data_IF_187422183073
#
_entry.id   IF_187422183073
#
_cell.length_a   1.000
_cell.length_b   1.000
_cell.length_c   1.000
_cell.angle_alpha   90.00
_cell.angle_beta   90.00
_cell.angle_gamma   90.00
#
_symmetry.space_group_name_H-M   'P 1'
#
loop_
_entity.id
_entity.type
_entity.pdbx_description
1 polymer ?
#
# COMPACT_ATOMS: atom_id res chain seq x y z
N UNK A 1 -0.04 -13.98 -8.02
CA UNK A 1 0.36 -14.13 -6.49
C UNK A 1 -0.31 -12.29 -5.92
N UNK A 2 -1.35 -12.28 -4.99
CA UNK A 2 -1.82 -11.13 -4.53
C UNK A 2 -1.10 -11.33 -3.18
N UNK A 3 -0.28 -9.74 -2.76
CA UNK A 3 -0.01 -9.92 -1.62
C UNK A 3 -0.63 -9.19 -1.06
N UNK A 4 -0.40 -9.07 0.52
CA UNK A 4 -1.04 -8.31 1.62
C UNK A 4 0.27 -7.51 2.07
N UNK A 5 0.49 -6.10 2.33
CA UNK A 5 1.68 -5.36 2.96
C UNK A 5 0.54 -4.31 4.28
N UNK A 6 1.23 -4.73 5.08
CA UNK A 6 0.50 -4.10 6.59
C UNK A 6 0.68 -5.06 7.60
N UNK A 7 0.22 -4.57 8.55
CA UNK A 7 0.99 -5.23 10.49
C UNK A 7 -0.86 -5.46 11.09
N UNK A 8 -0.30 -6.73 11.66
CA UNK A 8 -1.92 -7.43 12.10
C UNK A 8 -2.23 -6.30 13.09
N UNK A 9 -1.68 -5.23 13.69
CA UNK A 9 -2.34 -4.05 14.27
C UNK A 9 -3.33 -3.09 13.98
N UNK A 10 -3.89 -3.27 12.39
CA UNK A 10 -3.97 -2.44 11.74
C UNK A 10 -5.71 -2.80 11.71
N UNK A 11 -6.54 -2.43 11.68
CA UNK A 11 -7.81 -3.24 11.36
C UNK A 11 -8.04 -3.59 10.40
N UNK A 12 -7.52 -2.07 9.13
CA UNK A 12 -8.13 -2.13 7.71
C UNK A 12 -6.95 -3.91 7.73
N UNK A 13 -5.97 -3.79 7.92
CA UNK A 13 -5.39 -4.94 6.91
C UNK A 13 -6.04 -6.48 7.54
N UNK A 14 -6.76 -6.55 8.48
CA UNK A 14 -7.23 -7.70 9.26
C UNK A 14 -9.07 -7.89 8.36
N UNK A 15 -9.51 -6.76 8.09
CA UNK A 15 -10.36 -6.43 7.03
C UNK A 15 -9.82 -7.45 5.85
N UNK A 16 -8.72 -7.03 5.38
CA UNK A 16 -8.77 -7.42 4.48
C UNK A 16 -8.16 -8.93 3.75
N UNK A 17 -7.56 -9.37 4.76
CA UNK A 17 -6.87 -10.58 5.02
C UNK A 17 -8.19 -11.84 4.95
N UNK A 18 -9.41 -10.97 5.92
CA UNK A 18 -10.69 -11.83 5.81
C UNK A 18 -11.07 -11.73 4.68
N UNK A 19 -11.10 -10.76 4.24
CA UNK A 19 -12.21 -10.51 2.25
C UNK A 19 -11.81 -11.35 2.03
N UNK A 20 -10.36 -11.82 1.19
CA UNK A 20 -9.91 -12.56 0.59
C UNK A 20 -9.91 -14.38 0.97
N UNK A 21 -10.05 -14.36 2.49
CA UNK A 21 -10.03 -16.16 3.05
C UNK A 21 -11.30 -16.48 2.76
N UNK A 22 -12.42 -15.74 2.76
CA UNK A 22 -13.80 -15.71 2.59
C UNK A 22 -14.01 -16.40 2.00
N UNK A 23 -13.71 -15.65 0.50
CA UNK A 23 -13.73 -15.92 -0.23
C UNK A 23 -13.04 -17.10 -1.18
N UNK A 24 -11.84 -17.66 -0.13
CA UNK A 24 -10.87 -18.69 -0.93
C UNK A 24 -10.21 -18.03 -1.21
N UNK A 25 -9.31 -17.20 -1.28
CA UNK A 25 -8.69 -16.59 -2.48
C UNK A 25 -7.00 -16.27 -1.55
N UNK A 26 -6.44 -17.12 -2.48
CA UNK A 26 -4.86 -17.25 -2.39
C UNK A 26 -3.69 -16.34 -2.06
N UNK A 27 -3.62 -15.50 -1.00
CA UNK A 27 -2.52 -13.97 -0.61
C UNK A 27 -1.44 -14.40 0.19
N UNK A 28 -0.51 -14.20 -0.10
CA UNK A 28 0.78 -13.52 0.81
C UNK A 28 0.91 -12.39 1.53
N UNK A 29 0.36 -12.69 3.06
CA UNK A 29 0.48 -11.99 3.79
C UNK A 29 2.09 -11.11 4.27
N UNK A 30 2.51 -9.98 4.20
CA UNK A 30 4.03 -9.32 3.93
C UNK A 30 3.47 -8.94 5.65
N UNK A 31 4.36 -8.99 6.33
CA UNK A 31 4.30 -7.98 7.76
C UNK A 31 5.18 -7.36 7.48
N UNK A 32 4.57 -5.51 7.64
CA UNK A 32 6.00 -4.92 7.19
C UNK A 32 6.69 -4.98 8.75
N UNK A 33 6.18 -5.09 9.72
CA UNK A 33 7.20 -4.61 11.11
C UNK A 33 8.17 -6.26 11.06
N UNK A 34 8.19 -6.98 9.85
CA UNK A 34 9.37 -8.32 9.76
C UNK A 34 10.01 -7.72 8.51
N UNK A 35 9.30 -7.46 7.56
CA UNK A 35 10.00 -7.04 5.93
C UNK A 35 9.26 -6.43 5.26
N UNK A 36 9.82 -5.30 5.13
CA UNK A 36 9.38 -4.43 4.31
C UNK A 36 9.13 -4.66 2.63
N UNK A 37 8.80 -3.46 2.00
CA UNK A 37 8.74 -3.70 0.38
C UNK A 37 9.94 -3.54 0.20
N UNK A 38 10.48 -4.27 -1.19
CA UNK A 38 11.72 -3.48 -1.64
C UNK A 38 11.25 -2.78 -2.38
N UNK A 39 12.67 -2.40 -3.08
CA UNK A 39 12.59 -1.23 -4.26
C UNK A 39 11.43 -1.23 -5.57
N UNK A 40 11.89 -3.03 -5.82
CA UNK A 40 11.43 -3.18 -6.86
C UNK A 40 9.69 -3.30 -7.06
N UNK A 41 9.46 -3.92 -5.53
CA UNK A 41 7.93 -4.20 -5.09
C UNK A 41 7.61 -2.34 -5.28
N UNK A 42 7.90 -1.75 -4.18
CA UNK A 42 7.83 -0.38 -4.09
C UNK A 42 7.23 0.65 -5.50
N UNK A 43 8.02 0.47 -5.93
CA UNK A 43 8.00 1.34 -7.27
C UNK A 43 6.98 0.76 -8.06
N UNK A 44 6.60 -1.18 -8.05
CA UNK A 44 5.57 -1.41 -8.81
C UNK A 44 4.36 -0.74 -8.78
N UNK A 45 3.93 -1.04 -6.82
CA UNK A 45 2.78 0.02 -6.27
C UNK A 45 2.99 1.33 -6.91
N UNK A 46 4.04 2.29 -6.59
CA UNK A 46 3.56 3.69 -7.19
C UNK A 46 3.37 3.83 -8.09
N UNK A 47 3.82 2.89 -9.30
CA UNK A 47 3.32 3.20 -10.42
C UNK A 47 2.04 2.64 -11.40
N UNK A 48 1.49 1.65 -10.44
CA UNK A 48 -0.07 1.21 -10.39
C UNK A 48 -1.10 2.07 -10.23
N UNK A 49 -0.60 2.84 -8.63
CA UNK A 49 -1.57 3.93 -8.22
C UNK A 49 -1.44 5.12 -9.36
N UNK A 50 -0.27 5.04 -9.37
CA UNK A 50 -0.32 6.16 -10.53
C UNK A 50 -1.18 6.43 -11.75
N UNK A 51 -1.03 5.04 -12.78
CA UNK A 51 -1.56 4.82 -13.61
C UNK A 51 -3.49 4.93 -13.33
N UNK A 52 -3.82 4.52 -12.06
CA UNK A 52 -5.32 4.58 -11.81
C UNK A 52 -6.06 6.16 -11.28
N UNK A 53 -4.65 6.41 -10.63
CA UNK A 53 -5.31 8.22 -10.23
C UNK A 53 -5.24 9.39 -11.18
N UNK A 54 -3.98 8.92 -12.28
CA UNK A 54 -3.82 9.66 -13.32
C UNK A 54 -2.30 10.48 -13.05
N UNK A 55 -1.59 10.28 -11.90
CA UNK A 55 -0.34 11.77 -11.78
C UNK A 55 0.45 10.98 -10.34
N UNK A 56 1.10 10.73 -10.52
CA UNK A 56 2.86 9.89 -9.26
C UNK A 56 2.64 11.16 -7.75
N UNK A 57 2.20 12.53 -8.00
CA UNK A 57 1.64 13.11 -6.80
C UNK A 57 0.23 12.60 -5.97
N UNK A 58 -0.61 12.42 -6.94
CA UNK A 58 -1.88 12.07 -6.23
C UNK A 58 -1.84 10.38 -6.09
N UNK A 59 -0.72 9.76 -6.45
CA UNK A 59 0.01 8.32 -6.18
C UNK A 59 -0.11 8.39 -4.71
N UNK A 60 1.37 9.34 -4.41
CA UNK A 60 2.29 9.03 -3.02
C UNK A 60 0.81 10.21 -2.41
N UNK A 61 -0.04 11.02 -2.46
CA UNK A 61 -0.82 11.08 -1.81
C UNK A 61 -1.76 10.32 -0.62
N UNK A 62 -2.18 9.22 -1.84
CA UNK A 62 -2.88 8.26 -1.83
C UNK A 62 -2.43 7.16 -0.81
N UNK A 63 -1.10 6.96 -1.02
CA UNK A 63 -0.50 5.76 0.07
C UNK A 63 -0.04 6.66 0.77
N UNK A 64 0.44 8.09 1.31
CA UNK A 64 0.80 8.34 2.66
C UNK A 64 -0.86 8.20 3.88
N UNK A 65 0.02 7.81 4.95
CA UNK A 65 -0.50 7.79 6.10
C UNK A 65 -0.90 9.16 6.92
N UNK A 66 -1.89 9.77 6.36
CA UNK A 66 -1.38 11.61 6.88
C UNK A 66 -1.85 11.41 8.40
N UNK A 67 -2.93 10.48 9.53
CA UNK A 67 -2.60 9.98 10.25
C UNK A 67 -1.56 9.79 11.25
N UNK A 68 0.20 10.06 10.32
CA UNK A 68 1.32 8.87 10.89
C UNK A 68 1.93 10.21 12.01
N UNK A 69 2.55 9.69 13.18
CA UNK A 69 2.69 11.24 13.41
C UNK A 69 4.10 11.96 12.89
N UNK A 70 4.89 11.51 12.22
CA UNK A 70 6.09 12.24 11.11
C UNK A 70 5.52 12.46 10.15
N UNK A 71 4.21 12.73 9.22
CA UNK A 71 3.71 12.81 8.37
C UNK A 71 3.98 14.82 8.43
N UNK A 72 3.65 15.30 9.44
CA UNK A 72 3.96 17.08 9.35
C UNK A 72 5.37 17.29 8.78
N UNK A 73 6.55 16.61 9.06
CA UNK A 73 7.58 16.61 8.44
C UNK A 73 7.82 16.47 6.81
N UNK A 74 7.09 15.54 6.53
CA UNK A 74 7.45 15.20 5.14
C UNK A 74 6.62 16.31 3.96
N UNK A 75 5.21 16.59 4.58
CA UNK A 75 4.02 17.08 3.79
C UNK A 75 4.40 18.42 3.25
N UNK A 76 5.54 19.13 3.20
CA UNK A 76 6.12 19.98 2.49
C UNK A 76 7.26 19.55 1.22
N UNK A 77 7.59 18.10 1.42
CA UNK A 77 8.29 17.46 0.68
C UNK A 77 7.96 17.72 -1.05
N UNK A 78 8.92 17.58 -2.12
CA UNK A 78 8.43 17.14 -3.48
C UNK A 78 7.81 16.09 -3.76
N UNK A 79 7.47 15.44 -4.54
CA UNK A 79 6.98 13.63 -4.41
C UNK A 79 8.32 13.20 -4.42
N UNK A 80 9.22 13.33 -5.65
CA UNK A 80 10.43 12.60 -5.34
C UNK A 80 10.40 12.43 -4.01
N UNK A 81 11.11 13.21 -2.87
CA UNK A 81 11.42 13.13 -1.50
C UNK A 81 10.37 12.53 -0.87
N UNK A 82 9.64 12.91 -1.07
CA UNK A 82 8.34 11.93 -0.29
C UNK A 82 8.25 10.61 -0.63
N UNK A 83 8.16 10.36 -1.84
CA UNK A 83 8.53 8.66 -2.52
C UNK A 83 9.84 8.05 -1.44
N UNK A 84 10.91 8.79 -1.30
CA UNK A 84 11.87 8.14 -0.62
C UNK A 84 11.91 7.58 0.59
N UNK A 85 11.16 9.17 1.42
CA UNK A 85 10.22 8.80 2.79
C UNK A 85 9.52 8.07 3.36
N UNK A 86 8.73 7.63 2.00
CA UNK A 86 7.42 6.54 2.40
C UNK A 86 8.47 5.22 2.04
N UNK A 87 9.29 4.91 1.68
CA UNK A 87 9.95 3.83 1.38
C UNK A 87 10.92 3.80 2.23
N UNK A 88 11.64 4.65 3.15
CA UNK A 88 12.54 4.65 4.17
C UNK A 88 11.61 4.11 5.25
N UNK A 89 10.54 4.58 5.67
CA UNK A 89 9.71 4.15 6.96
C UNK A 89 8.47 3.93 6.64
N UNK A 90 8.05 2.54 5.77
CA UNK A 90 6.88 2.08 5.08
C UNK A 90 5.43 1.51 6.32
N UNK A 91 6.63 1.05 7.43
CA UNK A 91 5.74 1.26 8.57
C UNK A 91 4.52 1.87 9.56
N UNK A 92 5.62 3.04 9.35
CA UNK A 92 4.84 4.49 9.95
C UNK A 92 4.35 5.38 8.98
N UNK A 93 4.63 4.76 7.73
CA UNK A 93 3.87 6.51 6.89
C UNK A 93 3.17 5.90 5.70
N UNK A 94 3.11 4.56 5.25
CA UNK A 94 2.38 4.23 4.52
C UNK A 94 0.85 3.68 4.89
N UNK A 95 0.01 4.45 4.51
CA UNK A 95 -1.81 4.01 4.53
C UNK A 95 -1.33 2.37 4.30
N UNK A 96 -2.13 1.36 5.55
CA UNK A 96 -2.20 0.13 5.06
C UNK A 96 -3.94 -0.29 4.82
N UNK A 97 -3.96 -1.30 4.25
CA UNK A 97 -3.09 -2.39 3.79
C UNK A 97 -2.43 -1.72 2.06
N UNK A 98 -1.54 -1.84 1.95
CA UNK A 98 -1.28 -1.94 0.76
C UNK A 98 -1.44 -3.22 -0.13
N UNK A 99 -2.41 -3.54 -1.20
CA UNK A 99 -2.62 -4.91 -1.80
C UNK A 99 -2.01 -4.38 -3.00
N UNK A 100 -1.28 -5.91 -3.41
CA UNK A 100 -0.46 -5.88 -5.22
C UNK A 100 -0.63 -7.21 -5.33
N UNK A 101 -1.13 -7.36 -7.05
CA UNK A 101 -1.38 -8.30 -7.66
C UNK A 101 -0.74 -8.45 -8.64
N UNK A 102 0.35 -8.87 -8.41
CA UNK A 102 1.50 -9.19 -9.70
C UNK A 102 2.51 -7.05 -9.86
N UNK A 103 2.82 -6.81 -11.42
CA UNK A 103 3.87 -5.99 -11.01
C UNK A 103 2.76 -4.74 -11.40
N UNK A 104 1.51 -4.77 -12.51
CA UNK A 104 0.63 -4.38 -12.82
C UNK A 104 -0.28 -3.59 -11.91
N UNK A 105 -1.23 -4.23 -10.87
CA UNK A 105 -2.24 -3.94 -10.34
C UNK A 105 -1.69 -3.63 -8.67
N UNK A 106 -2.42 -2.45 -8.32
CA UNK A 106 -2.31 -2.57 -6.59
C UNK A 106 -3.16 -1.78 -6.13
N UNK A 107 -3.70 -1.83 -4.91
CA UNK A 107 -4.67 -0.85 -4.21
C UNK A 107 -4.29 -0.60 -2.92
N UNK A 108 -4.52 0.84 -2.46
CA UNK A 108 -4.82 1.53 -1.16
C UNK A 108 -5.60 1.61 -0.06
N UNK A 109 -5.84 1.06 1.17
CA UNK A 109 -6.99 0.72 1.91
C UNK A 109 -7.98 -0.27 1.23
N UNK A 110 -9.17 -0.39 1.89
CA UNK A 110 -9.81 -1.31 1.20
C UNK A 110 -10.77 -1.11 0.02
N UNK A 111 -10.27 -1.67 -0.70
CA UNK A 111 -10.97 -1.75 -2.32
C UNK A 111 -11.39 -2.52 -2.86
N UNK A 112 -12.77 -2.92 -2.17
CA UNK A 112 -13.51 -4.55 -2.41
C UNK A 112 -13.73 -4.58 -4.12
N UNK A 113 -14.29 -3.39 -4.31
CA UNK A 113 -14.36 -3.47 -5.94
C UNK A 113 -13.47 -3.72 -6.50
N UNK A 114 -12.70 -3.56 -6.42
CA UNK A 114 -11.45 -3.60 -7.26
C UNK A 114 -10.53 -5.33 -6.85
N UNK A 115 -10.87 -5.41 -5.85
CA UNK A 115 -10.40 -6.82 -5.22
C UNK A 115 -11.46 -8.06 -6.03
N UNK A 116 -12.21 -7.75 -6.26
CA UNK A 116 -13.63 -8.02 -7.01
C UNK A 116 -12.68 -8.65 -8.10
N UNK A 117 -12.15 -7.92 -9.35
CA UNK A 117 -11.38 -7.93 -10.43
C UNK A 117 -10.10 -9.05 -10.34
N UNK A 118 -9.51 -9.33 -9.13
CA UNK A 118 -8.85 -9.98 -9.25
C UNK A 118 -8.68 -11.41 -8.90
N UNK A 119 -9.81 -12.22 -8.89
CA UNK A 119 -10.67 -13.36 -8.73
C UNK A 119 -9.97 -13.78 -9.90
#
# INVERSE_FOLDING_TARGET
MIQIFGTLKNFDVKTAQRWFAERRISVQFVDLKEKEMSRGEFDSVVDAITRETGSKSDAIEKMTNKNARDYASIAYLDDSEKADKLFENQLKLLKQPICRNGKNSATVGLEQKVWETWK
#
